data_IF_046029651390
#
_entry.id   IF_046029651390
#
_cell.length_a   1.000
_cell.length_b   1.000
_cell.length_c   1.000
_cell.angle_alpha   90.00
_cell.angle_beta   90.00
_cell.angle_gamma   90.00
#
_symmetry.space_group_name_H-M   'P 1'
#
loop_
_entity.id
_entity.type
_entity.pdbx_description
1 polymer ?
#
# COMPACT_ATOMS: atom_id res chain seq x y z
N UNK A 1 -67.57 -20.37 -26.21
CA UNK A 1 -65.36 -20.22 -25.82
C UNK A 1 -65.17 -19.42 -25.55
N UNK A 2 -64.69 -20.06 -23.84
CA UNK A 2 -64.27 -18.55 -23.02
C UNK A 2 -62.51 -18.74 -23.36
N UNK A 3 -61.89 -17.25 -23.46
CA UNK A 3 -60.21 -17.12 -23.52
C UNK A 3 -59.56 -17.36 -22.45
N UNK A 4 -58.77 -18.63 -22.17
CA UNK A 4 -57.61 -19.11 -21.09
C UNK A 4 -56.68 -17.86 -20.54
N UNK A 5 -57.30 -16.92 -19.93
CA UNK A 5 -55.93 -16.19 -19.79
C UNK A 5 -54.22 -16.92 -18.92
N UNK A 6 -53.53 -16.40 -19.68
CA UNK A 6 -51.61 -16.42 -19.44
C UNK A 6 -51.63 -16.56 -18.67
N UNK A 7 -51.02 -16.85 -17.50
CA UNK A 7 -50.74 -16.90 -16.47
C UNK A 7 -49.43 -15.97 -15.98
N UNK A 8 -49.47 -14.83 -15.08
CA UNK A 8 -48.56 -13.80 -14.91
C UNK A 8 -47.04 -14.22 -14.84
N UNK A 9 -46.18 -13.77 -15.42
CA UNK A 9 -45.03 -14.34 -16.16
C UNK A 9 -43.92 -14.20 -14.23
N UNK A 10 -44.04 -14.69 -13.59
CA UNK A 10 -43.60 -15.37 -11.85
C UNK A 10 -42.22 -14.59 -12.27
N UNK A 11 -41.55 -13.58 -11.24
CA UNK A 11 -40.72 -12.47 -11.35
C UNK A 11 -39.85 -13.69 -10.43
N UNK A 12 -38.85 -14.32 -11.29
CA UNK A 12 -37.63 -15.00 -10.80
C UNK A 12 -37.01 -14.50 -9.80
N UNK A 13 -35.98 -14.90 -9.42
CA UNK A 13 -35.50 -14.41 -7.87
C UNK A 13 -34.18 -13.31 -8.29
N UNK A 14 -34.48 -12.00 -7.53
CA UNK A 14 -33.95 -11.24 -7.87
C UNK A 14 -32.49 -11.32 -7.69
N UNK A 15 -31.55 -11.86 -8.49
CA UNK A 15 -30.20 -12.35 -7.53
C UNK A 15 -29.65 -11.12 -7.45
N UNK A 16 -28.84 -10.67 -6.20
CA UNK A 16 -27.87 -9.88 -5.29
C UNK A 16 -27.16 -9.72 -6.85
N UNK A 17 -27.22 -8.71 -7.36
CA UNK A 17 -26.47 -8.19 -8.98
C UNK A 17 -25.25 -7.86 -8.93
N UNK A 18 -25.06 -7.59 -7.20
CA UNK A 18 -23.67 -7.08 -7.02
C UNK A 18 -22.86 -7.42 -6.18
N UNK A 19 -22.26 -8.02 -6.33
CA UNK A 19 -21.08 -8.99 -5.12
C UNK A 19 -20.20 -8.10 -4.09
N UNK A 20 -20.12 -6.97 -4.89
CA UNK A 20 -19.01 -5.69 -4.52
C UNK A 20 -19.68 -4.21 -4.86
N UNK A 21 -20.02 -3.48 -3.63
CA UNK A 21 -20.35 -2.57 -3.97
C UNK A 21 -19.01 -1.59 -4.57
N UNK A 22 -17.89 -1.48 -4.16
CA UNK A 22 -17.13 -0.75 -5.13
C UNK A 22 -16.79 -0.70 -6.61
N UNK A 23 -16.87 -2.43 -6.42
CA UNK A 23 -16.97 -2.64 -7.79
C UNK A 23 -17.85 -1.97 -8.98
N UNK A 24 -19.27 -1.97 -8.37
CA UNK A 24 -20.38 -1.44 -9.19
C UNK A 24 -20.32 -0.02 -9.14
N UNK A 25 -19.48 0.79 -8.27
CA UNK A 25 -19.58 2.52 -8.10
C UNK A 25 -18.33 2.15 -9.37
N UNK A 26 -17.23 1.70 -9.20
CA UNK A 26 -16.39 2.30 -9.93
C UNK A 26 -16.66 1.41 -11.77
N UNK A 27 -17.01 0.66 -12.28
CA UNK A 27 -17.72 0.50 -13.42
C UNK A 27 -18.90 1.58 -14.18
N UNK A 28 -19.52 1.39 -13.29
CA UNK A 28 -20.60 2.72 -13.43
C UNK A 28 -20.33 4.00 -13.53
N UNK A 29 -19.15 5.00 -12.86
CA UNK A 29 -18.70 5.76 -12.96
C UNK A 29 -17.57 5.87 -14.28
N UNK A 30 -17.38 4.98 -14.50
CA UNK A 30 -16.49 4.18 -15.52
C UNK A 30 -16.97 4.84 -17.02
N UNK A 31 -18.03 3.96 -17.40
CA UNK A 31 -19.36 3.79 -18.05
C UNK A 31 -20.10 4.89 -18.36
N UNK A 32 -20.51 5.76 -17.32
CA UNK A 32 -21.58 6.65 -17.53
C UNK A 32 -20.62 8.61 -17.92
N UNK A 33 -19.04 8.71 -17.69
CA UNK A 33 -18.04 9.05 -18.52
C UNK A 33 -18.05 8.86 -19.72
N UNK A 34 -17.39 7.47 -20.11
CA UNK A 34 -17.44 6.98 -21.28
C UNK A 34 -18.39 6.99 -22.28
N UNK A 35 -20.19 7.48 -21.74
CA UNK A 35 -21.07 7.66 -22.33
C UNK A 35 -21.57 9.14 -22.18
N UNK A 36 -21.10 9.81 -21.49
CA UNK A 36 -21.00 11.57 -21.33
C UNK A 36 -20.08 12.26 -22.85
N UNK A 37 -18.64 11.31 -22.92
CA UNK A 37 -18.25 11.63 -24.25
C UNK A 37 -18.69 11.13 -25.46
N UNK A 38 -18.86 9.93 -25.14
CA UNK A 38 -19.64 9.31 -26.81
C UNK A 38 -21.22 9.94 -27.16
N UNK A 39 -22.03 10.60 -26.05
CA UNK A 39 -23.34 10.98 -26.67
C UNK A 39 -24.37 9.96 -25.93
N UNK A 40 -25.30 10.57 -24.61
CA UNK A 40 -26.02 9.48 -24.02
C UNK A 40 -26.95 9.17 -25.34
N UNK A 41 -27.50 10.11 -26.14
CA UNK A 41 -29.07 9.68 -27.46
C UNK A 41 -28.50 8.75 -27.97
N UNK A 42 -27.17 8.75 -28.71
CA UNK A 42 -26.24 8.08 -29.62
C UNK A 42 -26.72 6.84 -29.82
N UNK A 43 -27.52 6.00 -30.78
CA UNK A 43 -27.26 4.38 -30.90
C UNK A 43 -25.98 3.65 -30.67
N UNK A 44 -25.67 2.65 -29.57
CA UNK A 44 -24.47 2.48 -29.70
C UNK A 44 -23.69 1.61 -30.97
N UNK A 45 -24.81 0.84 -31.67
CA UNK A 45 -24.48 0.16 -33.12
C UNK A 45 -23.65 1.49 -34.14
N UNK A 46 -23.90 2.67 -33.87
CA UNK A 46 -23.21 4.11 -34.71
C UNK A 46 -21.78 3.99 -33.90
N UNK A 47 -21.79 3.78 -32.86
CA UNK A 47 -20.09 3.35 -32.34
C UNK A 47 -19.12 2.86 -32.89
N UNK A 48 -18.34 3.46 -33.02
CA UNK A 48 -17.05 2.76 -33.42
C UNK A 48 -16.08 2.64 -32.54
N UNK A 49 -14.70 1.12 -32.89
CA UNK A 49 -13.76 1.15 -31.90
C UNK A 49 -13.05 2.38 -31.87
N UNK A 50 -13.18 3.02 -32.92
CA UNK A 50 -11.84 4.01 -32.76
C UNK A 50 -12.29 5.15 -31.96
N UNK A 51 -13.73 5.17 -31.71
CA UNK A 51 -14.42 6.06 -31.46
C UNK A 51 -14.41 5.88 -30.00
N UNK A 52 -14.56 4.56 -29.12
CA UNK A 52 -14.48 4.16 -28.06
C UNK A 52 -12.45 4.22 -27.22
N UNK A 53 -11.86 4.19 -28.60
CA UNK A 53 -10.36 4.21 -28.22
C UNK A 53 -10.08 6.12 -27.68
N UNK A 54 -10.69 6.56 -28.55
CA UNK A 54 -10.77 8.31 -28.13
C UNK A 54 -11.06 8.77 -26.95
N UNK A 55 -12.77 7.87 -26.86
CA UNK A 55 -13.08 8.34 -25.11
C UNK A 55 -12.01 8.02 -24.51
N UNK A 56 -11.82 6.57 -24.21
CA UNK A 56 -10.50 6.29 -22.92
C UNK A 56 -9.45 7.31 -23.12
N UNK A 57 -8.72 7.42 -24.30
CA UNK A 57 -8.20 7.85 -24.13
C UNK A 57 -8.13 9.86 -23.64
N UNK A 58 -8.83 10.03 -24.16
CA UNK A 58 -9.06 11.59 -23.64
C UNK A 58 -9.46 12.08 -22.20
N UNK A 59 -10.26 10.92 -21.48
CA UNK A 59 -10.49 10.44 -19.95
C UNK A 59 -9.80 10.49 -19.21
N UNK A 60 -8.73 9.00 -19.64
CA UNK A 60 -8.00 8.99 -19.17
C UNK A 60 -6.87 8.22 -19.31
N UNK A 61 -6.15 9.10 -20.82
CA UNK A 61 -4.96 9.24 -21.61
C UNK A 61 -4.03 9.59 -20.44
N UNK A 62 -4.27 10.63 -19.10
CA UNK A 62 -2.66 10.96 -18.79
C UNK A 62 -2.65 10.15 -17.25
N UNK A 63 -3.87 9.68 -17.04
CA UNK A 63 -3.93 9.44 -15.63
C UNK A 63 -2.81 7.64 -15.49
N UNK A 64 -2.91 7.99 -14.10
CA UNK A 64 -1.62 6.66 -13.96
C UNK A 64 -2.07 5.00 -14.60
N UNK A 65 -1.09 4.45 -14.71
CA UNK A 65 -1.26 3.22 -15.73
C UNK A 65 -2.25 1.97 -15.05
N UNK A 66 -2.56 1.91 -13.35
CA UNK A 66 -3.36 1.46 -13.22
C UNK A 66 -4.97 1.94 -12.88
N UNK A 67 -5.30 3.15 -12.96
CA UNK A 67 -6.35 3.71 -13.32
C UNK A 67 -7.03 3.33 -14.65
N UNK A 68 -6.00 3.53 -15.63
CA UNK A 68 -6.08 3.33 -17.24
C UNK A 68 -6.56 2.08 -17.38
N UNK A 69 -5.81 0.91 -16.68
CA UNK A 69 -6.02 -0.35 -16.64
C UNK A 69 -7.15 -0.67 -16.05
N UNK A 70 -8.15 0.09 -14.93
CA UNK A 70 -9.36 -0.66 -14.08
C UNK A 70 -10.28 0.05 -15.02
N UNK A 71 -10.57 1.43 -15.67
CA UNK A 71 -11.59 1.90 -16.44
C UNK A 71 -11.92 1.22 -18.11
N UNK A 72 -10.38 0.94 -18.87
CA UNK A 72 -10.40 0.18 -19.47
C UNK A 72 -10.91 -1.17 -19.56
N UNK A 73 -10.85 -1.94 -18.29
CA UNK A 73 -11.84 -3.28 -18.30
C UNK A 73 -12.83 -3.23 -17.82
N UNK A 74 -13.09 -2.14 -17.19
CA UNK A 74 -14.90 -1.72 -16.92
C UNK A 74 -15.71 -1.59 -18.25
N UNK A 75 -14.91 -0.55 -19.28
CA UNK A 75 -15.67 -0.52 -20.70
C UNK A 75 -15.82 -1.37 -21.27
N UNK A 76 -14.59 -2.23 -21.29
CA UNK A 76 -14.88 -3.45 -22.19
C UNK A 76 -15.32 -4.80 -21.69
N UNK A 77 -15.64 -4.57 -20.76
CA UNK A 77 -16.41 -5.62 -19.46
C UNK A 77 -17.67 -5.28 -20.16
N UNK A 78 -17.91 -3.89 -19.96
CA UNK A 78 -19.68 -3.80 -20.62
C UNK A 78 -20.05 -4.01 -22.02
N UNK A 79 -19.19 -3.65 -22.70
CA UNK A 79 -19.02 -4.20 -24.17
C UNK A 79 -19.36 -5.71 -24.52
N UNK A 80 -18.17 -6.33 -23.74
CA UNK A 80 -18.42 -7.85 -24.14
C UNK A 80 -20.05 -8.08 -23.54
N UNK A 81 -20.24 -7.87 -22.34
CA UNK A 81 -21.61 -8.13 -21.88
C UNK A 81 -22.60 -7.50 -22.82
N UNK A 82 -23.04 -6.14 -23.56
CA UNK A 82 -23.45 -6.13 -24.69
C UNK A 82 -23.63 -6.92 -25.57
N UNK A 83 -22.60 -7.25 -25.95
CA UNK A 83 -22.44 -8.14 -26.68
C UNK A 83 -22.53 -9.74 -27.20
N UNK A 84 -21.96 -10.16 -25.41
CA UNK A 84 -22.65 -11.56 -25.26
C UNK A 84 -24.04 -12.54 -24.67
N UNK A 85 -24.30 -11.22 -23.76
CA UNK A 85 -25.65 -11.42 -23.28
C UNK A 85 -26.86 -10.98 -23.74
N UNK A 86 -26.76 -9.63 -24.49
CA UNK A 86 -27.35 -8.72 -24.96
C UNK A 86 -27.74 -8.69 -26.44
N UNK A 87 -26.98 -9.65 -27.29
CA UNK A 87 -26.73 -9.64 -28.37
C UNK A 87 -26.67 -8.56 -29.04
N UNK A 88 -26.32 -7.01 -28.88
CA UNK A 88 -26.46 -5.76 -29.37
C UNK A 88 -24.94 -5.53 -30.26
N UNK A 89 -25.45 -5.20 -31.43
CA UNK A 89 -24.29 -4.41 -32.05
C UNK A 89 -23.96 -3.34 -31.06
N UNK A 90 -22.48 -3.73 -31.03
CA UNK A 90 -21.77 -2.59 -30.12
C UNK A 90 -19.97 -2.90 -30.56
N UNK A 91 -19.49 -1.74 -30.13
CA UNK A 91 -18.13 -1.80 -30.54
C UNK A 91 -17.34 -2.73 -29.71
N UNK A 92 -16.11 -2.56 -29.78
CA UNK A 92 -14.63 -3.34 -28.79
C UNK A 92 -14.01 -1.98 -28.65
N UNK A 93 -12.96 -2.51 -27.64
CA UNK A 93 -12.14 -1.55 -26.97
C UNK A 93 -11.05 -2.34 -28.12
N UNK A 94 -10.51 -0.52 -28.80
CA UNK A 94 -9.76 -1.10 -29.82
C UNK A 94 -7.78 -1.41 -29.32
N UNK A 95 -7.05 -2.50 -30.56
CA UNK A 95 -6.05 -3.05 -29.80
C UNK A 95 -5.29 -2.14 -29.34
N UNK A 96 -5.04 -0.73 -30.25
CA UNK A 96 -4.20 0.43 -29.74
C UNK A 96 -4.49 0.81 -28.18
N UNK A 97 -5.79 0.72 -27.87
CA UNK A 97 -5.73 0.88 -26.22
C UNK A 97 -5.49 -0.25 -25.69
N UNK A 98 -4.29 -0.34 -25.33
CA UNK A 98 -3.03 -1.54 -24.97
C UNK A 98 -3.58 -1.37 -23.27
N UNK A 99 -3.44 -2.48 -22.73
CA UNK A 99 -3.50 -2.34 -20.65
C UNK A 99 -2.01 -1.64 -20.65
N UNK A 100 -1.73 -0.93 -20.08
CA UNK A 100 -0.44 -0.38 -19.41
C UNK A 100 -0.08 -1.06 -18.34
N UNK A 101 1.51 -1.37 -18.48
CA UNK A 101 2.13 -1.79 -17.29
C UNK A 101 2.29 -1.39 -16.10
N UNK A 102 1.69 -1.91 -14.63
CA UNK A 102 1.78 -1.15 -14.01
C UNK A 102 3.29 -1.19 -13.15
N UNK A 103 3.41 0.39 -12.55
CA UNK A 103 4.86 -0.10 -12.12
C UNK A 103 4.61 -1.31 -10.17
N UNK A 104 5.06 -2.13 -10.64
CA UNK A 104 5.32 -2.69 -8.71
C UNK A 104 5.16 -2.12 -7.76
N UNK A 105 4.56 -2.36 -6.77
CA UNK A 105 4.21 -1.81 -5.53
C UNK A 105 5.29 -1.65 -4.47
N UNK A 106 6.08 -0.35 -4.68
CA UNK A 106 7.74 -0.58 -3.84
C UNK A 106 6.93 0.25 -2.74
N UNK A 107 6.13 0.07 -1.66
CA UNK A 107 5.85 0.43 -0.74
C UNK A 107 6.64 -0.02 0.66
N UNK A 108 7.40 0.74 0.38
CA UNK A 108 8.59 0.25 2.08
C UNK A 108 7.25 -0.29 3.28
N UNK A 109 8.15 -1.10 4.07
CA UNK A 109 7.40 -1.71 5.32
C UNK A 109 7.91 -0.55 6.15
N UNK A 110 6.92 -0.43 7.33
CA UNK A 110 7.47 0.78 7.88
C UNK A 110 8.23 0.25 9.16
N UNK A 111 9.09 0.79 9.35
CA UNK A 111 10.48 0.62 10.31
C UNK A 111 9.92 0.31 11.43
N UNK A 112 10.17 -1.15 12.61
CA UNK A 112 9.23 -1.22 13.79
C UNK A 112 9.98 -0.47 14.81
N UNK A 113 10.88 0.24 14.98
CA UNK A 113 11.19 1.64 15.82
C UNK A 113 10.31 2.61 15.84
N UNK A 114 9.51 2.72 14.50
CA UNK A 114 8.14 4.05 14.09
C UNK A 114 7.09 3.13 14.70
N UNK A 115 6.96 2.16 14.15
CA UNK A 115 5.84 1.45 14.77
C UNK A 115 5.55 1.74 16.32
N UNK A 116 6.59 1.22 16.72
CA UNK A 116 6.46 1.32 18.45
C UNK A 116 6.54 2.88 19.55
N UNK A 117 7.18 3.62 18.71
CA UNK A 117 7.23 4.74 18.89
C UNK A 117 5.95 5.40 19.25
N UNK A 118 5.16 4.70 17.78
CA UNK A 118 3.86 5.35 17.56
C UNK A 118 2.41 4.85 18.58
N UNK A 119 2.76 3.52 18.77
CA UNK A 119 2.01 2.59 20.11
C UNK A 119 2.10 3.24 21.66
N UNK A 120 4.06 3.84 21.92
CA UNK A 120 3.90 4.32 22.96
C UNK A 120 3.52 5.80 23.22
N UNK A 121 3.18 6.51 22.12
CA UNK A 121 2.52 7.84 22.52
C UNK A 121 1.17 7.60 23.08
N UNK A 122 0.91 8.73 24.54
CA UNK A 122 0.22 8.78 25.60
C UNK A 122 -0.96 9.45 24.83
N UNK A 123 -0.53 10.77 23.94
CA UNK A 123 -1.81 11.66 23.67
C UNK A 123 -2.78 10.73 22.20
N UNK A 124 -2.51 9.27 22.37
CA UNK A 124 -3.80 8.56 21.30
C UNK A 124 -4.33 7.72 22.25
N UNK A 125 -5.37 7.67 21.72
CA UNK A 125 -6.55 6.82 22.88
C UNK A 125 -6.20 5.32 21.84
N UNK A 126 -6.65 4.50 22.98
CA UNK A 126 -6.47 2.87 23.41
C UNK A 126 -7.39 2.12 21.64
N UNK A 127 -8.23 2.73 21.38
CA UNK A 127 -9.08 2.57 19.97
C UNK A 127 -8.43 2.63 18.79
N UNK A 128 -7.56 3.73 18.97
CA UNK A 128 -6.29 3.59 17.31
C UNK A 128 -5.51 2.97 17.76
N UNK A 129 -4.62 3.21 19.14
CA UNK A 129 -3.62 1.99 19.00
C UNK A 129 -3.68 0.24 18.70
N UNK A 130 -5.11 0.49 19.21
CA UNK A 130 -5.37 -1.71 19.08
C UNK A 130 -5.46 -1.44 17.71
N UNK A 131 -6.07 -0.93 16.61
CA UNK A 131 -6.33 -0.33 15.52
C UNK A 131 -4.95 -0.72 14.58
N UNK A 132 -3.67 -0.41 14.92
CA UNK A 132 -2.87 0.14 14.03
C UNK A 132 -1.73 -1.18 15.03
N UNK A 133 -1.71 -1.57 15.74
CA UNK A 133 -1.20 -3.02 16.67
C UNK A 133 -1.71 -4.37 15.82
N UNK A 134 -3.03 -4.18 15.90
CA UNK A 134 -3.68 -5.03 14.85
C UNK A 134 -3.44 -5.41 13.47
N UNK A 135 -3.07 -3.96 12.81
CA UNK A 135 -2.86 -4.35 11.18
C UNK A 135 -1.41 -4.07 11.37
N UNK A 136 -0.51 -4.25 12.34
CA UNK A 136 0.66 -4.66 12.28
C UNK A 136 0.74 -5.89 12.39
N UNK A 137 0.49 -6.45 13.44
CA UNK A 137 0.85 -8.01 13.92
C UNK A 137 -0.28 -9.10 12.82
N UNK A 138 -1.13 -8.55 12.66
CA UNK A 138 -2.30 -9.96 11.76
C UNK A 138 -1.64 -9.52 9.92
N UNK A 139 -1.19 -8.38 9.73
CA UNK A 139 -1.31 -8.13 7.93
C UNK A 139 -2.19 -7.95 7.49
N UNK A 140 -3.15 -7.89 8.06
CA UNK A 140 -4.81 -7.66 7.44
C UNK A 140 -4.91 -6.90 7.02
N UNK A 141 -6.42 -6.65 5.79
CA UNK A 141 -6.75 -5.40 5.18
C UNK A 141 -7.17 -4.14 6.26
N UNK A 142 -7.15 -2.94 6.48
CA UNK A 142 -7.96 -2.04 6.72
C UNK A 142 -9.27 -2.82 7.39
N UNK A 143 -10.36 -2.84 5.78
CA UNK A 143 -11.33 -3.30 5.79
C UNK A 143 -12.02 -4.56 7.04
N UNK A 144 -11.06 -5.76 6.85
CA UNK A 144 -11.38 -6.76 7.14
C UNK A 144 -10.90 -6.30 8.89
N UNK A 145 -10.20 -5.71 9.45
CA UNK A 145 -10.23 -5.82 10.75
C UNK A 145 -11.20 -4.46 11.65
N UNK A 146 -11.88 -3.55 10.75
CA UNK A 146 -12.92 -2.47 10.97
C UNK A 146 -14.15 -2.91 10.82
N UNK A 147 -14.28 -4.56 9.94
CA UNK A 147 -15.91 -5.21 10.04
C UNK A 147 -15.38 -6.00 11.21
N UNK A 148 -14.33 -6.40 12.39
CA UNK A 148 -14.79 -7.22 13.25
C UNK A 148 -15.11 -6.77 14.43
N UNK A 149 -16.17 -7.27 14.68
CA UNK A 149 -16.52 -7.06 16.35
C UNK A 149 -16.28 -8.21 17.22
N UNK A 150 -15.72 -7.06 18.21
CA UNK A 150 -15.30 -7.66 20.04
C UNK A 150 -15.41 -8.61 20.34
N UNK A 151 -16.91 -9.15 20.05
CA UNK A 151 -17.50 -10.25 20.67
C UNK A 151 -17.28 -11.75 19.66
N UNK A 152 -16.20 -11.46 18.57
CA UNK A 152 -16.21 -12.32 18.14
C UNK A 152 -14.66 -12.95 18.00
N UNK A 153 -13.92 -12.35 18.92
CA UNK A 153 -12.55 -12.08 19.08
C UNK A 153 -12.65 -13.56 19.98
N UNK A 154 -11.89 -14.75 19.51
CA UNK A 154 -11.40 -16.03 20.34
C UNK A 154 -9.72 -15.58 21.07
N UNK A 155 -9.98 -14.65 22.26
CA UNK A 155 -8.60 -14.40 23.16
C UNK A 155 -8.23 -15.76 23.86
N UNK A 156 -8.77 -17.36 23.28
CA UNK A 156 -7.96 -18.35 23.85
C UNK A 156 -7.31 -18.98 22.93
N UNK A 157 -7.69 -18.78 21.83
CA UNK A 157 -6.76 -19.26 20.47
C UNK A 157 -5.85 -18.35 19.65
N UNK A 158 -6.30 -16.80 20.83
CA UNK A 158 -5.67 -15.47 19.71
C UNK A 158 -6.12 -15.62 18.64
N UNK A 159 -7.40 -15.52 17.98
CA UNK A 159 -7.59 -15.35 16.54
C UNK A 159 -8.85 -14.34 16.09
N UNK A 160 -9.42 -14.07 15.04
CA UNK A 160 -10.58 -13.57 15.21
C UNK A 160 -11.26 -13.77 13.72
N UNK A 161 -12.39 -14.16 13.25
CA UNK A 161 -12.92 -14.96 12.27
C UNK A 161 -12.93 -12.93 11.21
N UNK A 162 -12.81 -13.59 10.23
CA UNK A 162 -12.74 -12.54 9.69
C UNK A 162 -13.78 -12.76 7.62
N UNK A 163 -14.18 -11.48 7.34
CA UNK A 163 -14.65 -12.16 5.61
C UNK A 163 -13.55 -11.27 4.97
N UNK A 164 -12.51 -11.89 4.21
CA UNK A 164 -11.79 -11.44 3.22
C UNK A 164 -12.62 -11.37 1.70
N UNK A 165 -12.20 -10.96 0.64
CA UNK A 165 -12.55 -10.77 -0.53
C UNK A 165 -12.44 -12.23 -1.04
N UNK A 166 -11.97 -13.31 -0.53
CA UNK A 166 -12.05 -14.70 -0.66
C UNK A 166 -12.60 -15.67 0.13
N UNK A 167 -13.42 -14.94 1.16
CA UNK A 167 -14.84 -15.74 1.64
C UNK A 167 -13.94 -15.86 3.35
N UNK A 168 -14.65 -16.51 4.41
CA UNK A 168 -14.42 -16.14 5.51
C UNK A 168 -12.76 -16.99 6.12
N UNK A 169 -11.71 -16.25 7.00
CA UNK A 169 -10.48 -16.05 7.39
C UNK A 169 -10.03 -15.87 8.90
N UNK A 170 -9.51 -16.64 9.38
CA UNK A 170 -9.28 -16.43 10.52
C UNK A 170 -7.58 -15.52 10.73
N UNK A 171 -7.70 -14.51 11.61
CA UNK A 171 -6.61 -13.98 11.38
C UNK A 171 -5.72 -14.12 12.82
N UNK A 172 -4.33 -14.27 12.90
CA UNK A 172 -4.38 -14.61 14.38
C UNK A 172 -4.00 -13.44 14.58
N UNK A 173 -4.47 -13.02 16.46
CA UNK A 173 -4.87 -11.76 16.91
C UNK A 173 -3.06 -10.89 16.87
N UNK A 174 -2.06 -11.91 17.33
CA UNK A 174 -1.07 -10.96 18.06
C UNK A 174 0.36 -12.57 17.62
N UNK A 175 1.45 -11.97 17.01
CA UNK A 175 2.44 -13.05 17.15
C UNK A 175 2.87 -13.06 18.69
N UNK A 176 3.25 -14.46 19.32
CA UNK A 176 3.48 -14.77 20.97
C UNK A 176 5.23 -13.92 20.78
N UNK A 177 5.56 -13.33 21.55
CA UNK A 177 6.99 -12.82 21.94
C UNK A 177 7.69 -14.27 21.99
N UNK A 178 8.64 -14.25 20.81
CA UNK A 178 9.47 -15.50 21.22
C UNK A 178 9.74 -15.69 22.59
N UNK A 179 9.63 -16.86 23.11
CA UNK A 179 9.73 -17.44 24.37
C UNK A 179 11.24 -17.11 24.31
N UNK A 180 11.88 -16.52 25.66
CA UNK A 180 12.95 -16.08 25.39
C UNK A 180 13.79 -17.24 26.11
N UNK A 181 14.58 -17.50 25.13
CA UNK A 181 15.60 -18.87 24.90
C UNK A 181 15.53 -18.63 26.51
N UNK A 182 15.39 -19.46 27.10
CA UNK A 182 16.34 -19.32 28.93
C UNK A 182 17.56 -20.08 28.03
N UNK A 183 18.72 -18.79 28.65
CA UNK A 183 19.93 -19.31 29.15
C UNK A 183 19.86 -20.73 29.66
N UNK A 184 20.80 -21.38 28.15
CA UNK A 184 20.75 -22.84 29.02
C UNK A 184 21.99 -22.80 30.09
N UNK A 185 21.41 -23.85 31.26
CA UNK A 185 22.07 -24.26 32.34
C UNK A 185 23.64 -24.31 31.64
N UNK A 186 24.66 -23.51 32.39
CA UNK A 186 26.39 -24.26 31.68
C UNK A 186 26.31 -25.24 32.12
N UNK A 187 26.59 -26.31 31.61
CA UNK A 187 27.37 -28.16 32.27
C UNK A 187 28.03 -27.24 33.31
N UNK A 188 27.30 -28.03 34.85
CA UNK A 188 28.39 -28.67 35.83
C UNK A 188 29.45 -28.81 35.59
N UNK A 189 30.21 -28.04 36.44
CA UNK A 189 31.92 -27.67 36.63
C UNK A 189 32.67 -29.30 36.10
N UNK A 190 33.80 -28.62 35.09
CA UNK A 190 34.64 -29.48 34.86
C UNK A 190 35.73 -28.74 35.83
N UNK A 191 36.44 -29.32 37.08
CA UNK A 191 37.32 -29.17 38.03
C UNK A 191 38.68 -28.77 37.14
N UNK A 192 38.97 -27.96 36.57
CA UNK A 192 40.38 -27.36 36.18
C UNK A 192 41.22 -27.77 36.78
N UNK A 193 41.96 -28.49 37.22
CA UNK A 193 43.16 -28.81 37.41
C UNK A 193 43.87 -27.66 37.23
N UNK A 194 44.76 -27.31 38.25
CA UNK A 194 45.59 -25.77 38.09
C UNK A 194 46.87 -26.31 36.92
N UNK A 195 46.89 -25.60 36.14
CA UNK A 195 48.16 -25.69 35.46
C UNK A 195 49.65 -24.78 36.17
N UNK A 196 50.74 -24.94 35.94
CA UNK A 196 51.38 -24.43 36.59
C UNK A 196 51.66 -22.58 36.17
N UNK A 197 52.17 -21.70 36.88
CA UNK A 197 52.50 -20.80 36.06
C UNK A 197 53.25 -20.30 35.74
N UNK A 198 53.58 -19.88 34.25
CA UNK A 198 54.51 -18.77 33.38
C UNK A 198 55.28 -17.70 34.37
N UNK A 199 56.28 -17.75 34.79
CA UNK A 199 57.18 -16.92 35.12
C UNK A 199 57.26 -15.45 34.57
N UNK A 200 57.26 -14.28 35.37
CA UNK A 200 57.64 -13.12 35.07
C UNK A 200 58.20 -12.75 33.99
N UNK A 201 58.34 -12.21 33.10
CA UNK A 201 59.90 -11.75 32.16
C UNK A 201 59.57 -10.01 31.95
N UNK A 202 60.06 -9.13 32.62
CA UNK A 202 60.15 -7.79 32.32
C UNK A 202 59.90 -6.77 31.10
N UNK A 203 59.08 -6.08 32.07
CA UNK A 203 58.66 -5.46 30.35
C UNK A 203 60.18 -4.30 29.75
N UNK A 204 60.25 -4.76 28.97
CA UNK A 204 61.49 -3.65 28.22
C UNK A 204 60.33 -2.71 27.15
N UNK A 205 61.07 -1.21 27.52
CA UNK A 205 60.06 -0.33 26.81
C UNK A 205 60.97 -0.34 25.17
N UNK A 206 60.36 0.12 24.03
CA UNK A 206 61.29 0.80 22.95
C UNK A 206 61.02 2.05 22.80
N UNK A 207 61.81 2.94 22.39
CA UNK A 207 62.02 4.05 22.62
C UNK A 207 61.30 5.46 21.99
N UNK A 208 61.08 5.96 22.69
CA UNK A 208 60.12 7.83 22.46
C UNK A 208 61.26 8.25 20.99
N UNK A 209 60.32 8.18 19.27
CA UNK A 209 61.12 9.45 18.49
C UNK A 209 60.98 10.63 18.85
N UNK A 210 62.03 11.58 19.07
CA UNK A 210 62.52 12.48 19.36
C UNK A 210 61.26 13.88 18.58
N UNK A 211 60.88 14.39 18.99
CA UNK A 211 60.51 15.83 18.37
C UNK A 211 61.26 17.26 18.52
N UNK A 212 61.90 17.35 17.67
CA UNK A 212 62.84 18.74 17.32
C UNK A 212 61.89 19.53 15.86
N UNK A 213 62.43 21.43 16.44
CA UNK A 213 61.47 21.78 15.46
C UNK A 213 62.22 22.75 14.46
N UNK A 214 60.79 23.97 14.15
CA UNK A 214 61.02 25.41 14.07
C UNK A 214 61.85 25.49 12.03
N UNK A 215 60.41 26.38 11.86
CA UNK A 215 61.51 27.07 10.40
C UNK A 215 60.62 27.46 9.62
N UNK A 216 59.34 27.85 9.56
CA UNK A 216 59.13 29.55 8.86
C UNK A 216 59.28 29.62 7.63
N UNK A 217 57.76 30.47 7.46
CA UNK A 217 57.34 31.36 6.19
C UNK A 217 57.55 30.89 4.84
N UNK A 218 56.52 30.92 4.13
CA UNK A 218 55.81 32.08 3.38
C UNK A 218 54.52 31.75 2.65
N UNK A 219 53.31 32.42 3.10
CA UNK A 219 52.40 33.52 1.21
C UNK A 219 51.50 32.34 0.81
N UNK A 220 50.75 33.03 0.79
CA UNK A 220 49.51 33.99 0.47
C UNK A 220 48.26 33.09 1.04
N UNK A 221 47.31 34.93 1.00
CA UNK A 221 46.27 34.28 1.34
C UNK A 221 45.08 34.07 0.22
N UNK A 222 44.08 34.04 1.02
CA UNK A 222 42.86 33.46 0.11
C UNK A 222 41.98 34.88 -0.28
N UNK A 223 41.34 34.74 -1.51
CA UNK A 223 40.32 35.62 -2.06
C UNK A 223 38.63 35.68 -1.08
N UNK A 224 38.90 36.77 -0.45
CA UNK A 224 37.57 36.80 0.26
C UNK A 224 36.15 37.05 -0.71
N UNK A 225 34.77 36.91 0.49
CA UNK A 225 33.65 36.59 -0.05
C UNK A 225 33.20 38.44 0.62
N UNK A 226 32.92 39.48 -0.20
CA UNK A 226 32.59 40.81 0.05
C UNK A 226 30.85 40.67 1.14
N UNK A 227 30.78 41.29 1.93
CA UNK A 227 29.68 41.20 2.68
C UNK A 227 28.29 42.50 2.42
N UNK A 228 27.52 41.86 3.14
CA UNK A 228 26.22 43.24 2.95
C UNK A 228 26.57 44.41 3.76
N UNK A 229 26.07 45.26 3.60
CA UNK A 229 25.70 46.89 4.45
C UNK A 229 24.39 47.55 3.60
N UNK A 230 23.61 47.73 4.08
CA UNK A 230 22.51 48.67 4.37
C UNK A 230 22.14 50.06 3.80
N UNK A 231 21.11 50.18 3.04
CA UNK A 231 20.45 51.11 3.68
C UNK A 231 20.08 52.53 2.59
N UNK A 232 18.39 52.83 3.06
CA UNK A 232 17.72 54.28 2.48
C UNK A 232 17.33 54.28 1.31
N UNK A 233 16.12 54.69 0.96
CA UNK A 233 15.37 55.47 1.29
C UNK A 233 13.67 55.41 0.66
N UNK A 234 12.88 55.77 0.95
CA UNK A 234 11.51 56.28 0.61
C UNK A 234 11.10 57.06 -0.50
N UNK A 235 10.25 56.71 -1.33
CA UNK A 235 9.22 57.49 -1.79
C UNK A 235 7.89 57.03 -2.62
N UNK A 236 6.61 57.62 -2.15
CA UNK A 236 5.65 57.12 -2.91
C UNK A 236 5.56 57.08 -4.43
N UNK A 237 4.72 56.34 -5.26
CA UNK A 237 3.68 56.67 -5.65
C UNK A 237 2.28 55.10 -6.17
#
# INVERSE_FOLDING_TARGET
MPAQAAPPCQSGPLYPRTANPNTHRAYASAIDRTIDVLGRDRPLADVTDAEIGAALTELWGRCAPATWNRNRAAVASWLLWCQTKKHWAAPSVPAEAERRKESTDETRAVAKTTIHRLLSRRDIPLREKTLWRMLYETAARAAEILALNVEDLDLEHRRAPVRSKGGRRHLPAHRPRPPRLRPRPRPAGQIRRPRPAPAATQRRHPPRRRRNPAAAHHGQDPAQEPPHRHALRQTRR
#
